data_IF_085200071241
#
_entry.id   IF_085200071241
#
_cell.length_a   1.000
_cell.length_b   1.000
_cell.length_c   1.000
_cell.angle_alpha   90.00
_cell.angle_beta   90.00
_cell.angle_gamma   90.00
#
_symmetry.space_group_name_H-M   'P 1'
#
loop_
_entity.id
_entity.type
_entity.pdbx_description
1 polymer ?
#
# COMPACT_ATOMS: atom_id res chain seq x y z
N UNK A 1 -5.21 28.70 -23.02
CA UNK A 1 -3.89 28.08 -21.81
C UNK A 1 -3.48 26.99 -22.59
N UNK A 2 -2.04 26.95 -23.01
CA UNK A 2 -1.27 25.63 -23.24
C UNK A 2 -1.23 24.19 -22.61
N UNK A 3 -1.29 23.22 -22.62
CA UNK A 3 -1.25 21.98 -22.08
C UNK A 3 -0.28 21.63 -20.90
N UNK A 4 1.27 22.66 -21.14
CA UNK A 4 2.47 22.78 -20.23
C UNK A 4 2.24 23.38 -18.91
N UNK A 5 1.35 24.66 -19.24
CA UNK A 5 0.20 25.40 -18.51
C UNK A 5 -0.59 24.62 -17.20
N UNK A 6 -1.47 24.09 -18.05
CA UNK A 6 -1.97 22.64 -17.17
C UNK A 6 -1.33 22.22 -16.50
N UNK A 7 -0.50 21.73 -16.88
CA UNK A 7 0.12 20.27 -15.83
C UNK A 7 0.93 21.44 -15.06
N UNK A 8 1.32 22.39 -15.09
CA UNK A 8 1.97 23.46 -14.35
C UNK A 8 0.98 23.67 -12.99
N UNK A 9 -0.70 23.54 -13.28
CA UNK A 9 -1.37 23.84 -12.06
C UNK A 9 -1.51 23.15 -10.81
N UNK A 10 -1.11 23.42 -9.71
CA UNK A 10 -1.52 23.03 -8.36
C UNK A 10 -2.43 22.32 -7.73
N UNK A 11 -2.61 21.03 -8.21
CA UNK A 11 -3.66 19.88 -8.14
C UNK A 11 -4.56 20.64 -6.46
N UNK A 12 -3.74 21.20 -5.60
CA UNK A 12 -4.16 21.68 -3.96
C UNK A 12 -5.25 23.43 -4.02
N UNK A 13 -4.86 24.22 -5.65
CA UNK A 13 -4.98 25.05 -5.60
C UNK A 13 -6.83 24.69 -7.21
N UNK A 14 -6.52 23.64 -7.60
CA UNK A 14 -7.75 23.29 -8.63
C UNK A 14 -8.43 22.87 -7.58
N UNK A 15 -8.00 22.31 -6.41
CA UNK A 15 -9.41 21.79 -5.59
C UNK A 15 -9.60 22.79 -4.59
N UNK A 16 -9.32 23.28 -4.27
CA UNK A 16 -9.65 24.89 -3.33
C UNK A 16 -10.46 25.75 -4.40
N UNK A 17 -9.96 25.71 -5.29
CA UNK A 17 -11.10 26.51 -6.82
C UNK A 17 -12.51 25.57 -6.81
N UNK A 18 -12.45 24.35 -6.30
CA UNK A 18 -13.47 24.02 -6.63
C UNK A 18 -14.76 23.59 -5.44
N UNK A 19 -13.38 24.41 -4.03
CA UNK A 19 -14.60 24.05 -3.10
C UNK A 19 -13.46 23.26 -1.84
N UNK A 20 -13.10 22.99 -2.32
CA UNK A 20 -12.37 21.30 -1.43
C UNK A 20 -10.98 22.29 -0.53
N UNK A 21 -11.30 22.12 0.57
CA UNK A 21 -10.48 22.51 1.69
C UNK A 21 -9.58 20.87 2.28
N UNK A 22 -8.42 21.24 2.42
CA UNK A 22 -7.48 20.21 3.02
C UNK A 22 -7.90 19.89 4.58
N UNK A 23 -8.01 18.40 5.27
CA UNK A 23 -8.77 18.54 6.60
C UNK A 23 -7.75 18.03 7.24
N UNK A 24 -6.46 17.91 6.62
CA UNK A 24 -5.27 17.09 7.10
C UNK A 24 -4.19 16.96 6.53
N UNK A 25 -3.15 17.07 6.80
CA UNK A 25 -1.64 16.89 6.82
C UNK A 25 -1.08 15.54 6.88
N UNK A 26 0.01 14.85 6.50
CA UNK A 26 1.11 14.09 6.69
C UNK A 26 2.33 14.88 6.30
N UNK A 27 3.35 13.91 6.37
CA UNK A 27 4.76 14.42 5.91
C UNK A 27 5.08 13.91 4.39
N UNK A 28 4.00 13.56 3.18
CA UNK A 28 3.47 13.37 2.17
C UNK A 28 2.75 13.81 1.32
N UNK A 29 1.74 14.72 1.91
CA UNK A 29 0.86 15.22 1.49
C UNK A 29 -0.11 15.69 2.55
N UNK A 30 -1.33 16.51 1.38
CA UNK A 30 -2.39 16.90 2.16
C UNK A 30 -3.60 15.42 1.78
N UNK A 31 -4.75 16.09 3.04
CA UNK A 31 -5.93 14.83 3.36
C UNK A 31 -6.99 15.61 3.02
N UNK A 32 -7.78 15.20 2.11
CA UNK A 32 -8.96 15.40 1.59
C UNK A 32 -10.24 14.45 1.73
N UNK A 33 -11.32 15.37 2.05
CA UNK A 33 -12.91 14.31 1.71
C UNK A 33 -12.62 14.18 0.23
N UNK A 34 -13.43 12.94 -0.62
CA UNK A 34 -13.31 12.53 -2.20
C UNK A 34 -14.08 13.94 -2.36
N UNK A 35 -13.64 14.02 -3.44
CA UNK A 35 -14.14 15.35 -4.29
C UNK A 35 -15.50 15.08 -4.99
N UNK A 36 -15.91 13.56 -5.42
CA UNK A 36 -16.78 13.24 -6.67
C UNK A 36 -17.68 11.64 -5.58
N UNK A 37 -17.28 12.11 -4.32
CA UNK A 37 -18.02 11.16 -3.72
C UNK A 37 -18.63 11.64 -2.28
N UNK A 38 -19.40 11.28 -1.36
CA UNK A 38 -19.78 11.54 0.39
C UNK A 38 -18.97 10.38 1.00
N UNK A 39 -18.35 10.28 1.58
CA UNK A 39 -17.37 9.93 2.70
C UNK A 39 -17.31 10.29 4.18
N UNK A 40 -17.11 9.54 4.96
CA UNK A 40 -17.10 10.16 6.24
C UNK A 40 -15.60 10.37 7.10
N UNK A 41 -14.87 9.45 6.33
CA UNK A 41 -13.20 9.68 6.75
C UNK A 41 -12.62 10.65 5.59
N UNK A 42 -11.79 11.31 5.79
CA UNK A 42 -10.95 12.00 4.24
C UNK A 42 -9.96 10.66 4.02
N UNK A 43 -10.38 10.20 2.48
CA UNK A 43 -9.56 9.45 2.31
C UNK A 43 -8.69 9.37 0.93
N UNK A 44 -8.82 10.38 0.09
CA UNK A 44 -8.25 11.67 -0.82
C UNK A 44 -6.73 12.03 -0.25
N UNK A 45 -5.79 11.26 -0.74
CA UNK A 45 -4.55 12.63 -0.31
C UNK A 45 -3.94 13.02 -1.56
N UNK A 46 -3.47 14.30 -1.78
CA UNK A 46 -2.86 14.80 -2.88
C UNK A 46 -1.16 15.04 -2.27
N UNK A 47 -0.05 14.60 -3.41
CA UNK A 47 1.04 14.84 -2.88
C UNK A 47 1.27 15.99 -3.76
N UNK A 48 1.37 17.47 -2.91
CA UNK A 48 1.99 19.06 -3.85
C UNK A 48 3.35 18.51 -4.34
N UNK A 49 4.06 18.29 -3.97
CA UNK A 49 5.54 18.08 -4.53
C UNK A 49 5.43 17.54 -5.89
N UNK A 50 5.26 15.98 -5.92
CA UNK A 50 4.92 15.73 -7.02
C UNK A 50 3.59 15.57 -8.24
N UNK A 51 2.76 16.80 -7.57
CA UNK A 51 1.53 17.30 -8.00
C UNK A 51 0.39 15.99 -8.19
N UNK A 52 0.55 15.35 -7.64
CA UNK A 52 -0.52 14.11 -8.12
C UNK A 52 -1.81 13.52 -6.99
N UNK A 53 -2.39 12.70 -7.06
CA UNK A 53 -3.72 12.28 -6.18
C UNK A 53 -3.37 10.96 -6.20
N UNK A 54 -4.08 10.44 -5.13
CA UNK A 54 -4.27 8.96 -4.76
C UNK A 54 -5.69 8.90 -3.67
N UNK A 55 -6.87 8.18 -4.13
CA UNK A 55 -7.75 7.77 -3.83
C UNK A 55 -7.94 6.63 -3.07
N UNK A 56 -7.73 6.22 -1.68
CA UNK A 56 -7.30 5.24 -0.64
C UNK A 56 -8.67 4.61 -0.72
N UNK A 57 -9.55 4.94 -0.87
CA UNK A 57 -11.00 4.77 -0.91
C UNK A 57 -11.25 3.93 -2.24
N UNK A 58 -11.07 4.45 -2.84
CA UNK A 58 -11.39 3.49 -4.48
C UNK A 58 -9.97 2.94 -4.80
N UNK A 59 -8.54 3.05 -4.59
CA UNK A 59 -7.53 2.70 -5.45
C UNK A 59 -6.65 3.44 -6.56
N UNK A 60 -7.74 4.45 -7.07
CA UNK A 60 -7.20 5.36 -7.85
C UNK A 60 -6.41 6.23 -7.78
N UNK A 61 -5.63 6.93 -8.75
CA UNK A 61 -4.61 7.91 -8.49
C UNK A 61 -4.30 8.62 -9.54
N UNK A 62 -3.71 9.50 -9.49
CA UNK A 62 -2.97 10.26 -10.77
C UNK A 62 -2.77 11.66 -11.13
N UNK A 63 -3.08 12.43 -11.88
CA UNK A 63 -3.03 14.12 -11.90
C UNK A 63 -4.08 14.47 -12.02
N UNK A 64 -3.53 16.25 -12.38
CA UNK A 64 -4.47 16.96 -12.47
C UNK A 64 -5.89 16.63 -13.68
N UNK A 65 -5.38 16.29 -14.85
CA UNK A 65 -6.27 15.49 -16.31
C UNK A 65 -7.00 14.51 -15.72
N UNK A 66 -6.41 13.52 -14.99
CA UNK A 66 -7.22 12.28 -14.37
C UNK A 66 -7.80 12.63 -13.37
N UNK A 67 -7.92 13.77 -12.73
CA UNK A 67 -9.19 13.95 -11.38
C UNK A 67 -9.92 15.02 -12.46
N UNK A 68 -9.95 15.71 -13.48
CA UNK A 68 -10.59 16.09 -13.86
C UNK A 68 -11.49 15.36 -15.20
N UNK A 69 -11.10 14.27 -15.49
CA UNK A 69 -11.73 13.13 -15.79
C UNK A 69 -12.45 12.63 -15.02
N UNK A 70 -12.38 12.08 -14.04
CA UNK A 70 -13.06 11.59 -12.56
C UNK A 70 -14.38 12.86 -12.29
N UNK A 71 -14.04 13.89 -12.21
CA UNK A 71 -14.85 14.71 -11.81
C UNK A 71 -15.51 15.48 -13.11
N UNK A 72 -15.66 15.33 -14.20
CA UNK A 72 -16.33 15.88 -15.27
C UNK A 72 -16.94 14.66 -15.72
N UNK A 73 -16.43 13.33 -15.75
CA UNK A 73 -16.87 12.40 -16.27
C UNK A 73 -16.39 12.32 -17.82
N UNK A 74 -15.33 12.95 -18.35
CA UNK A 74 -14.61 13.08 -19.86
C UNK A 74 -13.53 12.60 -19.43
N UNK A 75 -13.63 11.50 -20.60
CA UNK A 75 -12.25 10.74 -21.14
C UNK A 75 -11.12 11.32 -21.61
N UNK A 76 -11.82 12.02 -22.82
CA UNK A 76 -11.10 12.84 -24.08
C UNK A 76 -9.97 13.66 -23.33
N UNK A 77 -9.11 14.03 -23.57
CA UNK A 77 -7.73 14.72 -22.61
C UNK A 77 -8.08 16.04 -23.08
N UNK A 78 -9.00 16.66 -24.41
CA UNK A 78 -9.00 17.99 -24.98
C UNK A 78 -10.27 18.46 -24.21
N UNK A 79 -11.00 17.54 -23.60
CA UNK A 79 -12.25 18.16 -23.25
C UNK A 79 -11.58 18.04 -21.40
N UNK A 80 -10.77 17.39 -20.69
CA UNK A 80 -10.09 17.47 -19.59
C UNK A 80 -9.46 18.65 -19.30
N UNK A 81 -8.87 19.04 -20.20
CA UNK A 81 -8.15 20.33 -20.13
C UNK A 81 -9.10 21.29 -20.24
N UNK A 82 -9.80 21.20 -21.17
CA UNK A 82 -10.97 22.71 -21.35
C UNK A 82 -12.02 22.78 -20.05
N UNK A 83 -12.18 21.76 -19.50
CA UNK A 83 -12.53 21.72 -17.97
C UNK A 83 -12.11 22.27 -16.83
N UNK A 84 -10.31 22.01 -17.13
CA UNK A 84 -9.39 22.65 -16.11
C UNK A 84 -9.34 23.89 -16.28
N UNK A 85 -9.58 24.52 -17.66
CA UNK A 85 -9.10 26.32 -17.95
C UNK A 85 -10.44 26.20 -17.74
N UNK A 86 -11.50 25.84 -17.40
CA UNK A 86 -12.57 26.76 -16.96
C UNK A 86 -12.91 27.12 -16.15
N UNK A 87 -12.73 25.90 -15.12
CA UNK A 87 -12.36 26.15 -13.73
C UNK A 87 -11.61 26.64 -12.91
N UNK A 88 -10.68 27.13 -13.56
CA UNK A 88 -9.66 27.62 -13.22
C UNK A 88 -9.82 29.42 -13.41
N UNK A 89 -10.81 30.03 -14.04
CA UNK A 89 -11.33 30.70 -14.68
C UNK A 89 -11.87 31.77 -13.91
N UNK A 90 -12.18 30.59 -13.04
CA UNK A 90 -13.41 31.29 -11.68
C UNK A 90 -12.46 32.30 -11.09
N UNK A 91 -13.31 33.23 -10.20
CA UNK A 91 -12.87 34.13 -9.40
C UNK A 91 -12.28 33.29 -7.54
N UNK A 92 -11.37 33.38 -7.59
CA UNK A 92 -11.19 33.18 -6.03
C UNK A 92 -10.97 33.86 -4.69
N UNK A 93 -12.12 32.79 -3.79
CA UNK A 93 -12.24 33.55 -2.81
C UNK A 93 -10.32 33.36 -1.88
N UNK A 94 -9.60 33.78 -0.95
CA UNK A 94 -8.36 33.77 -0.70
C UNK A 94 -7.36 32.93 -1.34
N UNK A 95 -6.50 33.57 -1.89
CA UNK A 95 -5.45 32.15 -2.21
C UNK A 95 -4.72 31.17 -1.27
N UNK A 96 -4.90 30.06 -1.48
CA UNK A 96 -4.13 28.76 -0.93
C UNK A 96 -2.87 29.26 -0.13
N UNK A 97 -2.69 28.99 1.35
CA UNK A 97 -1.32 29.32 1.78
C UNK A 97 -0.80 28.22 1.64
N UNK A 98 0.23 28.34 0.94
CA UNK A 98 1.26 26.86 0.63
C UNK A 98 1.72 25.97 2.15
N UNK A 99 1.30 24.78 2.03
CA UNK A 99 1.97 23.98 3.68
C UNK A 99 3.25 24.09 3.19
N UNK A 100 4.64 24.40 4.43
CA UNK A 100 5.30 24.11 4.54
C UNK A 100 5.13 22.09 4.41
N UNK A 101 5.73 21.43 3.44
CA UNK A 101 5.87 20.35 3.68
C UNK A 101 7.28 19.54 4.69
N UNK A 102 7.10 18.84 5.30
CA UNK A 102 8.36 18.52 6.30
C UNK A 102 8.63 17.66 5.28
N UNK A 103 10.05 17.41 5.00
CA UNK A 103 11.28 16.68 4.00
C UNK A 103 10.92 15.49 4.68
N UNK A 104 11.04 14.54 3.62
CA UNK A 104 10.67 12.68 4.30
C UNK A 104 11.96 12.57 5.00
N UNK A 105 11.74 11.54 6.06
CA UNK A 105 12.84 11.77 6.84
C UNK A 105 14.18 11.05 6.16
N UNK A 106 15.54 11.31 5.97
CA UNK A 106 16.25 10.63 5.22
C UNK A 106 17.04 9.64 6.07
N UNK A 107 16.87 8.10 6.11
CA UNK A 107 17.01 7.26 6.44
C UNK A 107 19.01 7.63 6.55
N UNK A 108 19.65 7.62 7.95
CA UNK A 108 21.51 7.80 7.98
C UNK A 108 21.72 6.35 8.06
N UNK A 109 23.13 5.99 8.14
CA UNK A 109 23.96 4.66 8.93
C UNK A 109 22.89 3.33 8.82
N UNK A 110 22.23 3.34 7.55
CA UNK A 110 21.57 2.18 7.83
C UNK A 110 22.22 0.65 7.64
N UNK A 111 21.86 -0.29 8.37
CA UNK A 111 22.95 -1.37 8.53
C UNK A 111 21.77 -2.90 8.77
N UNK A 112 22.10 -3.97 7.45
CA UNK A 112 21.11 -4.75 8.03
C UNK A 112 22.04 -6.08 8.54
N UNK A 113 21.28 -6.51 9.16
CA UNK A 113 22.27 -7.48 9.79
C UNK A 113 20.62 -9.02 10.19
N UNK A 114 21.27 -10.10 10.37
CA UNK A 114 20.63 -11.39 10.89
C UNK A 114 19.42 -10.82 11.92
N UNK A 115 17.87 -11.16 12.35
CA UNK A 115 16.68 -10.53 12.62
C UNK A 115 17.32 -11.73 14.09
N UNK A 116 17.89 -10.94 15.18
CA UNK A 116 17.89 -11.66 16.44
C UNK A 116 17.75 -10.99 17.71
N UNK A 117 17.50 -9.48 17.78
CA UNK A 117 16.52 -8.44 18.17
C UNK A 117 15.44 -9.25 19.23
N UNK A 118 16.12 -9.44 20.41
CA UNK A 118 14.93 -10.23 21.44
C UNK A 118 13.59 -9.82 21.39
N UNK A 119 13.41 -7.64 21.18
CA UNK A 119 12.60 -7.29 21.51
C UNK A 119 11.74 -7.40 19.93
N UNK A 120 12.11 -7.48 18.67
CA UNK A 120 11.77 -7.81 17.67
C UNK A 120 11.07 -8.86 17.57
N UNK A 121 12.06 -10.39 17.90
CA UNK A 121 11.68 -11.58 18.25
C UNK A 121 10.27 -11.95 19.25
N UNK A 122 9.98 -11.14 20.01
CA UNK A 122 8.82 -10.88 21.02
C UNK A 122 7.75 -10.22 20.26
N UNK A 123 8.09 -9.03 19.42
CA UNK A 123 6.72 -8.46 18.38
C UNK A 123 6.11 -9.70 17.64
N UNK A 124 7.06 -10.41 17.26
CA UNK A 124 6.74 -11.83 16.15
C UNK A 124 5.84 -12.87 16.95
N UNK A 125 6.27 -13.36 17.68
CA UNK A 125 5.72 -14.00 19.16
C UNK A 125 4.64 -13.81 19.68
N UNK A 126 4.35 -12.42 19.90
CA UNK A 126 2.91 -11.98 19.75
C UNK A 126 2.02 -11.71 19.12
N UNK A 127 2.37 -12.07 17.85
CA UNK A 127 1.66 -12.23 16.38
C UNK A 127 1.54 -13.85 16.04
N UNK A 128 2.20 -14.35 17.02
CA UNK A 128 1.89 -16.10 16.57
C UNK A 128 2.73 -16.57 15.53
N UNK A 129 4.03 -15.70 15.05
CA UNK A 129 4.80 -16.03 14.09
C UNK A 129 6.33 -16.40 14.75
N UNK A 130 6.73 -17.58 14.22
CA UNK A 130 7.72 -18.58 15.10
C UNK A 130 9.03 -17.45 14.72
N UNK A 131 10.29 -17.49 15.25
CA UNK A 131 11.52 -16.88 14.98
C UNK A 131 12.09 -17.34 13.50
N UNK A 132 11.62 -18.98 13.66
CA UNK A 132 12.65 -20.06 12.32
C UNK A 132 11.48 -19.59 10.86
N UNK A 133 10.51 -19.20 11.09
CA UNK A 133 9.70 -18.31 9.92
C UNK A 133 10.00 -17.25 9.77
N UNK A 134 10.00 -16.18 10.92
CA UNK A 134 10.70 -14.85 10.67
C UNK A 134 12.50 -14.68 10.02
N UNK A 135 13.18 -15.56 10.61
CA UNK A 135 14.55 -15.74 9.98
C UNK A 135 14.66 -15.91 8.68
N UNK A 136 13.50 -16.89 8.29
CA UNK A 136 13.88 -17.39 6.80
C UNK A 136 13.88 -16.29 5.47
N UNK A 137 12.83 -14.97 5.72
CA UNK A 137 12.21 -14.31 5.09
C UNK A 137 12.52 -12.51 5.42
N UNK A 138 12.82 -12.55 6.93
CA UNK A 138 12.82 -11.38 7.37
C UNK A 138 14.63 -10.79 7.89
N UNK A 139 15.17 -9.57 7.59
CA UNK A 139 16.33 -9.33 8.42
C UNK A 139 16.04 -8.19 9.75
N UNK A 140 16.92 -7.64 10.65
CA UNK A 140 16.98 -6.34 11.35
C UNK A 140 17.55 -5.58 10.04
N UNK A 141 16.57 -4.61 10.35
CA UNK A 141 17.43 -3.09 9.80
C UNK A 141 17.85 -1.77 11.25
N UNK A 142 19.07 -1.69 11.32
CA UNK A 142 19.01 -0.65 12.18
C UNK A 142 19.78 0.78 11.12
N UNK A 143 18.96 1.97 11.49
CA UNK A 143 18.95 3.04 10.90
C UNK A 143 18.78 4.38 11.74
N UNK A 144 19.40 5.36 11.48
CA UNK A 144 19.03 6.58 11.88
C UNK A 144 18.03 7.36 11.45
N UNK A 145 17.85 8.11 12.21
CA UNK A 145 16.60 9.43 11.50
C UNK A 145 16.29 10.51 12.41
N UNK A 146 16.98 11.61 12.28
CA UNK A 146 16.87 12.95 12.87
C UNK A 146 18.17 12.49 13.75
N UNK A 147 19.20 11.91 13.80
CA UNK A 147 20.24 12.03 14.74
C UNK A 147 19.70 10.78 15.62
N UNK A 148 18.44 10.11 16.01
CA UNK A 148 18.49 9.27 16.66
C UNK A 148 18.27 7.82 16.07
N UNK A 149 18.96 6.91 17.04
CA UNK A 149 19.09 5.18 16.34
C UNK A 149 17.56 4.57 16.25
N UNK A 150 17.38 3.64 15.35
CA UNK A 150 16.41 2.69 15.53
C UNK A 150 16.62 1.82 14.66
N UNK A 151 15.88 0.43 15.04
CA UNK A 151 15.67 -0.84 14.77
C UNK A 151 14.41 -1.37 14.66
N UNK A 152 14.38 -2.34 13.31
CA UNK A 152 13.03 -2.73 12.60
C UNK A 152 13.21 -3.90 12.21
N UNK A 153 12.05 -4.85 12.19
CA UNK A 153 12.27 -5.85 10.78
C UNK A 153 12.12 -5.66 10.00
N UNK A 154 12.90 -5.77 8.96
CA UNK A 154 13.68 -5.52 7.59
C UNK A 154 12.74 -6.52 6.81
N UNK A 155 11.55 -6.13 5.83
CA UNK A 155 11.11 -7.62 4.66
C UNK A 155 11.47 -6.84 3.14
N UNK A 156 12.46 -7.25 2.17
CA UNK A 156 13.37 -7.15 1.96
C UNK A 156 12.15 -6.76 0.47
N UNK A 157 11.84 -5.78 -0.25
CA UNK A 157 11.31 -5.90 -1.77
C UNK A 157 12.01 -6.09 -3.10
N UNK A 158 11.44 -6.14 -4.27
CA UNK A 158 11.97 -6.92 -5.40
C UNK A 158 13.01 -4.99 -6.11
N UNK A 159 13.00 -4.01 -5.27
CA UNK A 159 14.09 -2.93 -5.78
C UNK A 159 14.72 -2.65 -4.54
N UNK A 160 15.72 -3.93 -3.93
CA UNK A 160 15.76 -3.35 -2.35
C UNK A 160 15.61 -2.55 -1.51
N UNK A 161 14.57 -2.42 -1.56
CA UNK A 161 13.59 -1.40 -0.35
C UNK A 161 13.39 -2.35 0.81
N UNK A 162 13.28 -2.27 1.78
CA UNK A 162 12.60 -2.65 2.77
C UNK A 162 10.93 -2.26 3.39
N UNK A 163 10.19 -2.90 4.09
CA UNK A 163 9.25 -2.50 4.69
C UNK A 163 9.83 -2.79 5.97
N UNK A 164 9.47 -1.95 7.05
CA UNK A 164 10.09 -1.40 8.16
C UNK A 164 8.52 -1.42 9.43
N UNK A 165 8.85 -2.72 10.07
CA UNK A 165 7.94 -3.36 11.20
C UNK A 165 8.69 -3.09 12.64
N UNK A 166 8.41 -2.99 14.17
CA UNK A 166 8.43 -2.92 15.08
C UNK A 166 6.92 -3.08 15.94
N UNK A 167 6.87 -2.78 16.85
CA UNK A 167 5.59 -2.78 18.10
C UNK A 167 5.12 -1.14 17.55
N UNK A 168 6.06 -0.48 17.47
CA UNK A 168 5.66 1.33 17.28
C UNK A 168 5.35 1.77 16.30
N UNK A 169 6.20 1.19 14.91
CA UNK A 169 6.56 1.73 13.74
C UNK A 169 6.00 0.31 13.03
N UNK A 170 5.38 1.36 11.50
CA UNK A 170 5.45 0.72 11.13
C UNK A 170 5.65 1.85 9.34
N UNK A 171 6.34 1.43 8.49
CA UNK A 171 6.92 2.26 7.43
C UNK A 171 8.00 1.64 6.46
N UNK A 172 8.19 2.08 5.98
CA UNK A 172 9.44 1.64 4.55
C UNK A 172 10.58 2.61 3.79
N UNK A 173 11.51 1.49 4.52
CA UNK A 173 13.09 1.96 3.38
C UNK A 173 12.70 2.28 1.97
N UNK A 174 13.21 2.91 0.91
CA UNK A 174 12.77 3.02 -0.12
C UNK A 174 13.85 1.72 -1.09
N UNK A 175 13.32 1.96 -2.26
CA UNK A 175 12.54 2.26 -2.68
C UNK A 175 11.21 1.49 -2.34
N UNK A 176 10.21 1.96 -2.67
CA UNK A 176 8.87 0.99 -2.76
C UNK A 176 8.54 -0.03 -3.91
N UNK A 177 8.17 -1.51 -3.38
CA UNK A 177 7.88 -2.33 -4.57
C UNK A 177 6.94 -3.29 -3.80
N UNK A 178 6.81 -4.35 -4.48
CA UNK A 178 5.89 -5.38 -3.94
C UNK A 178 7.47 -6.26 -3.91
N UNK A 179 7.30 -7.45 -3.32
CA UNK A 179 7.90 -8.81 -3.17
C UNK A 179 7.49 -9.56 -3.44
N UNK A 180 8.15 -10.42 -4.23
CA UNK A 180 7.57 -11.84 -4.92
C UNK A 180 8.53 -12.93 -4.65
N UNK A 181 8.44 -14.00 -3.48
CA UNK A 181 8.98 -15.08 -3.10
C UNK A 181 8.44 -16.47 -4.11
N UNK A 182 9.47 -16.93 -4.52
CA UNK A 182 9.53 -18.11 -5.34
C UNK A 182 9.19 -19.47 -4.53
N UNK A 183 7.91 -20.30 -4.51
CA UNK A 183 7.67 -21.41 -4.18
C UNK A 183 7.68 -22.63 -5.18
N UNK A 184 8.09 -22.44 -5.91
CA UNK A 184 7.99 -23.69 -7.10
C UNK A 184 6.55 -24.06 -8.04
N UNK A 185 5.53 -23.81 -7.60
CA UNK A 185 4.57 -24.58 -7.85
C UNK A 185 3.60 -22.98 -8.58
N UNK A 186 2.82 -23.41 -10.10
CA UNK A 186 2.28 -22.62 -11.18
C UNK A 186 1.13 -21.76 -10.09
N UNK A 187 0.79 -21.46 -9.21
CA UNK A 187 -0.02 -20.69 -8.36
C UNK A 187 0.74 -19.61 -7.69
N UNK A 188 -0.30 -18.51 -7.50
CA UNK A 188 0.10 -17.47 -6.57
C UNK A 188 -0.44 -16.82 -5.55
N UNK A 189 -0.21 -16.99 -4.57
CA UNK A 189 -0.53 -16.64 -3.21
C UNK A 189 -0.31 -14.88 -3.47
N UNK A 190 -1.60 -13.98 -3.24
CA UNK A 190 -1.14 -12.40 -2.91
C UNK A 190 -1.52 -12.06 -1.36
N UNK A 191 -0.90 -11.03 -0.89
CA UNK A 191 -1.02 -10.69 0.76
C UNK A 191 -0.71 -9.13 0.57
N UNK A 192 -1.39 -8.52 1.04
CA UNK A 192 -1.35 -7.26 1.37
C UNK A 192 -0.13 -7.11 1.86
N UNK A 193 -0.10 -7.55 3.13
CA UNK A 193 1.66 -7.07 3.99
C UNK A 193 2.29 -8.29 4.28
N UNK A 194 3.38 -8.23 4.80
CA UNK A 194 4.00 -9.31 4.88
C UNK A 194 4.13 -10.05 6.19
N UNK A 195 3.50 -9.35 7.41
CA UNK A 195 2.99 -10.14 8.40
C UNK A 195 2.29 -11.16 8.14
N UNK A 196 0.97 -10.54 6.93
CA UNK A 196 -0.33 -11.74 6.69
C UNK A 196 0.58 -13.19 6.10
N UNK A 197 1.68 -12.66 4.48
CA UNK A 197 2.55 -13.92 4.46
C UNK A 197 3.25 -14.59 5.14
N UNK A 198 3.70 -14.16 6.67
CA UNK A 198 4.15 -14.67 7.30
C UNK A 198 3.38 -15.78 8.08
N UNK A 199 2.01 -14.88 8.09
CA UNK A 199 1.24 -15.71 8.91
C UNK A 199 0.44 -17.13 8.14
N UNK A 200 0.55 -16.77 6.42
CA UNK A 200 0.18 -17.94 5.92
C UNK A 200 1.55 -19.21 5.87
N UNK A 201 2.81 -18.49 5.94
CA UNK A 201 3.73 -19.95 6.12
C UNK A 201 3.35 -20.72 7.38
N UNK A 202 3.05 -20.02 8.73
CA UNK A 202 2.86 -20.39 9.67
C UNK A 202 1.44 -21.55 9.92
N UNK A 203 0.53 -20.63 8.53
CA UNK A 203 -0.76 -21.64 8.35
C UNK A 203 -0.57 -23.12 7.87
N UNK A 204 0.29 -23.38 6.93
CA UNK A 204 0.70 -24.10 6.12
C UNK A 204 -0.38 -23.49 4.72
N UNK A 205 -0.47 -22.15 4.65
CA UNK A 205 -1.32 -22.03 3.05
C UNK A 205 -0.71 -21.87 2.13
N UNK A 206 0.68 -21.51 2.16
CA UNK A 206 1.68 -21.51 0.68
C UNK A 206 2.10 -22.70 0.14
N UNK A 207 1.85 -23.38 0.59
CA UNK A 207 1.80 -25.13 0.30
C UNK A 207 2.69 -25.24 -1.06
N UNK A 208 3.46 -24.56 -1.14
CA UNK A 208 4.67 -24.53 -2.07
C UNK A 208 4.35 -23.38 -3.24
N UNK A 209 3.17 -22.20 -3.48
CA UNK A 209 2.60 -22.09 -4.03
C UNK A 209 4.21 -20.61 -4.12
N UNK A 210 4.03 -20.12 -5.58
CA UNK A 210 4.80 -18.64 -5.70
C UNK A 210 4.03 -17.82 -4.61
N UNK A 211 3.91 -16.54 -4.08
CA UNK A 211 3.65 -15.33 -3.46
C UNK A 211 4.31 -13.90 -3.95
N UNK A 212 3.00 -13.27 -3.99
CA UNK A 212 3.37 -11.71 -4.14
C UNK A 212 2.83 -11.03 -3.11
N UNK A 213 3.72 -10.24 -2.10
CA UNK A 213 3.77 -9.34 -1.29
C UNK A 213 3.54 -8.22 -1.59
N UNK A 214 1.99 -7.32 -1.65
CA UNK A 214 1.59 -5.98 -2.42
C UNK A 214 2.67 -4.92 -1.34
N UNK A 215 3.02 -5.21 -0.21
CA UNK A 215 3.52 -4.09 0.68
C UNK A 215 2.79 -3.30 1.17
N UNK A 216 1.76 -2.13 -0.29
CA UNK A 216 0.60 -1.48 -0.18
C UNK A 216 -0.03 -2.10 -0.87
N UNK A 217 -1.45 -1.69 -0.56
CA UNK A 217 -2.53 -1.82 -1.54
C UNK A 217 -2.07 -0.82 -2.80
N UNK A 218 -1.96 0.24 -2.57
CA UNK A 218 -1.52 1.21 -4.11
C UNK A 218 -0.64 0.29 -5.15
N UNK A 219 0.21 -0.69 -4.60
CA UNK A 219 1.08 -1.63 -5.34
C UNK A 219 0.75 -2.29 -6.28
N UNK A 220 -1.02 -2.61 -6.40
CA UNK A 220 -1.60 -3.84 -6.85
C UNK A 220 -1.06 -3.59 -9.03
N UNK A 221 -0.82 -2.40 -8.87
CA UNK A 221 -0.64 -2.17 -10.53
C UNK A 221 0.75 -2.61 -10.93
N UNK A 222 1.91 -2.39 -10.23
CA UNK A 222 2.87 -3.35 -9.97
C UNK A 222 2.67 -5.03 -10.28
N UNK A 223 1.97 -5.30 -8.92
CA UNK A 223 1.61 -6.72 -9.36
C UNK A 223 0.86 -7.26 -10.35
N UNK A 224 -0.06 -6.73 -11.24
CA UNK A 224 -0.45 -7.04 -12.32
C UNK A 224 0.26 -7.41 -13.23
N UNK A 225 1.08 -7.14 -13.73
CA UNK A 225 2.18 -7.27 -14.81
C UNK A 225 3.29 -9.14 -14.33
N UNK A 226 3.24 -9.32 -12.50
CA UNK A 226 4.02 -10.13 -12.47
C UNK A 226 2.75 -11.44 -12.27
N UNK A 227 1.64 -11.07 -11.99
CA UNK A 227 0.60 -12.17 -11.52
C UNK A 227 -0.26 -12.50 -13.22
N UNK A 228 0.44 -11.97 -14.20
CA UNK A 228 0.11 -12.23 -15.43
C UNK A 228 0.54 -13.97 -15.88
N UNK A 229 1.28 -13.99 -15.43
CA UNK A 229 2.11 -15.57 -15.68
C UNK A 229 1.18 -16.42 -14.74
N UNK A 230 0.58 -16.47 -14.06
CA UNK A 230 -0.37 -17.49 -13.07
C UNK A 230 -1.74 -17.60 -13.57
N UNK A 231 -1.75 -18.60 -14.12
CA UNK A 231 -3.07 -19.52 -13.93
C UNK A 231 -4.25 -19.22 -12.80
N UNK A 232 -3.47 -19.23 -11.31
CA UNK A 232 -4.50 -18.97 -10.57
C UNK A 232 -3.64 -18.42 -9.68
N UNK A 233 -4.82 -17.12 -8.90
CA UNK A 233 -4.23 -16.14 -8.14
C UNK A 233 -5.38 -16.36 -7.06
N UNK A 234 -3.91 -16.42 -5.78
CA UNK A 234 -5.32 -17.15 -4.33
C UNK A 234 -5.45 -15.33 -3.62
N UNK A 235 -6.13 -15.03 -3.56
CA UNK A 235 -6.32 -13.15 -2.27
C UNK A 235 -5.79 -13.15 -1.30
N UNK A 236 -5.32 -13.41 -0.59
CA UNK A 236 -5.47 -13.38 0.85
C UNK A 236 -5.56 -11.96 1.58
N UNK A 237 -6.31 -11.10 1.19
CA UNK A 237 -6.10 -9.52 0.94
C UNK A 237 -7.03 -9.18 2.46
N UNK A 238 -7.02 -7.96 2.80
CA UNK A 238 -7.59 -7.52 4.50
C UNK A 238 -9.06 -7.39 4.26
N UNK A 239 -9.92 -7.56 4.77
CA UNK A 239 -11.10 -7.72 4.76
C UNK A 239 -11.77 -5.99 5.14
N UNK A 240 -11.13 -5.37 4.49
CA UNK A 240 -11.26 -3.75 4.68
C UNK A 240 -11.82 -3.46 3.38
N UNK A 241 -12.44 -2.49 3.21
CA UNK A 241 -12.70 -1.16 2.27
C UNK A 241 -11.07 -1.28 0.79
N UNK A 242 -10.40 -1.01 1.47
CA UNK A 242 -8.89 -1.43 0.65
C UNK A 242 -8.55 -2.35 0.06
N UNK A 243 -8.09 -3.66 0.64
CA UNK A 243 -8.46 -4.88 0.62
C UNK A 243 -9.32 -5.65 -0.97
N UNK A 244 -10.64 -5.28 -0.39
CA UNK A 244 -11.97 -5.77 -1.41
C UNK A 244 -11.79 -4.73 -2.88
N UNK A 245 -11.39 -3.63 -2.60
CA UNK A 245 -11.31 -2.81 -3.71
C UNK A 245 -9.86 -3.50 -4.24
N UNK A 246 -8.70 -3.86 -4.16
CA UNK A 246 -7.84 -4.21 -4.54
C UNK A 246 -8.35 -5.82 -5.38
N UNK A 247 -8.66 -6.56 -4.27
CA UNK A 247 -9.72 -8.18 -5.12
C UNK A 247 -10.57 -7.29 -6.62
N UNK A 248 -11.36 -6.61 -6.05
CA UNK A 248 -12.25 -6.33 -7.09
C UNK A 248 -11.26 -5.44 -8.63
N UNK A 249 -10.46 -4.90 -8.57
CA UNK A 249 -9.01 -4.90 -9.59
C UNK A 249 -8.34 -6.11 -9.91
N UNK A 250 -7.94 -6.91 -9.39
CA UNK A 250 -7.69 -8.09 -9.77
C UNK A 250 -8.53 -8.85 -10.56
N UNK A 251 -9.44 -9.28 -10.23
CA UNK A 251 -10.63 -10.06 -10.56
C UNK A 251 -11.00 -9.31 -11.83
N UNK A 252 -11.21 -7.85 -12.76
CA UNK A 252 -11.40 -7.11 -13.43
C UNK A 252 -9.98 -7.40 -14.85
N UNK A 253 -8.97 -7.27 -14.03
CA UNK A 253 -7.86 -8.05 -14.64
C UNK A 253 -7.80 -9.26 -15.01
N UNK A 254 -7.66 -10.21 -14.27
CA UNK A 254 -7.79 -12.19 -14.77
C UNK A 254 -8.85 -12.54 -14.78
N UNK A 255 -10.13 -11.99 -14.40
CA UNK A 255 -11.69 -12.61 -14.18
C UNK A 255 -11.44 -14.06 -13.53
N UNK A 256 -11.71 -14.76 -13.85
CA UNK A 256 -11.95 -16.39 -13.12
C UNK A 256 -10.92 -16.91 -12.60
N UNK A 257 -9.58 -16.77 -12.73
CA UNK A 257 -8.31 -16.78 -12.05
C UNK A 257 -7.84 -16.05 -10.91
N UNK A 258 -8.63 -15.52 -10.33
CA UNK A 258 -8.81 -15.06 -9.14
C UNK A 258 -10.03 -15.11 -8.00
N UNK A 259 -9.46 -16.06 -7.20
CA UNK A 259 -9.50 -16.85 -6.35
C UNK A 259 -9.69 -15.89 -4.73
N UNK A 260 -10.65 -14.97 -4.28
CA UNK A 260 -10.99 -14.61 -3.07
C UNK A 260 -10.93 -15.90 -1.73
N UNK A 261 -9.92 -15.18 -0.89
CA UNK A 261 -9.69 -16.37 0.27
C UNK A 261 -10.11 -15.74 1.90
N UNK A 262 -10.33 -14.17 1.45
CA UNK A 262 -10.59 -13.51 2.75
C UNK A 262 -11.70 -14.39 3.41
N UNK A 263 -12.57 -15.36 2.60
CA UNK A 263 -13.96 -16.25 3.38
C UNK A 263 -13.05 -17.04 4.51
N UNK A 264 -12.37 -17.07 4.74
CA UNK A 264 -11.18 -18.20 5.35
C UNK A 264 -10.85 -17.43 6.96
N UNK A 265 -11.34 -15.98 7.12
CA UNK A 265 -10.81 -15.56 7.80
C UNK A 265 -12.05 -13.94 8.09
N UNK A 266 -13.29 -14.48 7.68
CA UNK A 266 -14.55 -13.59 7.58
C UNK A 266 -14.70 -12.92 8.80
N UNK A 267 -14.59 -13.00 10.09
CA UNK A 267 -14.74 -12.09 11.33
C UNK A 267 -13.10 -12.06 11.77
N UNK A 268 -12.33 -11.79 11.03
CA UNK A 268 -10.82 -10.93 11.39
C UNK A 268 -10.72 -10.44 10.49
N UNK A 269 -9.73 -8.91 10.56
CA UNK A 269 -9.44 -7.82 9.78
C UNK A 269 -8.60 -8.21 8.35
N UNK A 270 -7.67 -8.98 9.10
CA UNK A 270 -6.72 -9.97 8.14
C UNK A 270 -5.91 -11.15 8.79
N UNK A 271 -5.15 -11.68 7.88
CA UNK A 271 -5.16 -13.53 8.38
C UNK A 271 -4.04 -13.55 9.51
N UNK A 272 -3.41 -12.18 10.06
CA UNK A 272 -2.65 -12.22 11.51
C UNK A 272 -3.73 -12.59 12.15
N UNK A 273 -4.23 -11.36 12.19
CA UNK A 273 -5.39 -11.41 13.45
C UNK A 273 -6.47 -12.89 13.38
N UNK A 274 -6.68 -13.69 12.37
CA UNK A 274 -7.26 -15.02 12.22
C UNK A 274 -6.25 -15.88 13.18
N UNK A 275 -5.13 -15.90 12.78
CA UNK A 275 -3.94 -16.67 13.29
C UNK A 275 -3.34 -16.34 14.65
N UNK A 276 -3.69 -15.32 15.14
CA UNK A 276 -3.41 -14.65 16.40
C UNK A 276 -4.76 -14.84 17.45
N UNK A 277 -6.42 -15.32 16.83
CA UNK A 277 -7.23 -16.10 17.51
C UNK A 277 -7.24 -17.22 17.60
N UNK A 278 -6.44 -18.21 16.62
CA UNK A 278 -6.33 -19.94 17.47
C UNK A 278 -5.60 -20.65 18.38
N UNK A 279 -6.35 -21.24 18.79
CA UNK A 279 -5.27 -22.06 20.07
C UNK A 279 -3.99 -23.12 19.24
N UNK A 280 -2.91 -22.57 19.88
CA UNK A 280 -1.52 -23.89 19.18
C UNK A 280 -2.13 -25.22 18.57
N UNK A 281 -3.54 -25.88 18.99
CA UNK A 281 -3.38 -27.05 18.63
C UNK A 281 -4.36 -27.05 17.30
N UNK A 282 -4.78 -25.84 16.60
CA UNK A 282 -5.39 -25.82 15.56
C UNK A 282 -4.67 -25.20 14.72
N UNK A 283 -3.59 -24.83 14.86
CA UNK A 283 -2.46 -24.52 14.22
C UNK A 283 -1.45 -25.95 13.61
N UNK A 284 -1.63 -26.56 12.23
CA UNK A 284 -1.20 -27.71 11.76
C UNK A 284 0.54 -27.20 11.89
N UNK A 285 1.48 -28.06 12.42
CA UNK A 285 2.38 -27.64 11.94
C UNK A 285 3.18 -27.36 10.08
N UNK A 286 3.99 -26.48 9.96
CA UNK A 286 3.98 -26.46 8.16
C UNK A 286 5.20 -27.84 8.01
N UNK A 287 4.30 -28.66 7.44
CA UNK A 287 5.24 -28.95 6.39
C UNK A 287 6.79 -28.47 5.59
N UNK A 288 7.64 -28.48 6.57
CA UNK A 288 9.24 -28.26 5.92
C UNK A 288 9.61 -29.59 5.04
N UNK A 289 9.36 -29.35 3.66
CA UNK A 289 10.21 -30.12 2.68
C UNK A 289 11.73 -29.56 3.02
N UNK A 290 12.46 -30.61 3.20
CA UNK A 290 14.08 -30.57 3.81
C UNK A 290 14.32 -30.69 2.30
#
# INVERSE_FOLDING_TARGET
MNIDEIKGISLVDFLHRLGYDPTGRDSKGLWFYAPYRNERKPSFHVNPHKNVWFDFGTGEGGDIFTLAGVLSGKTDFVEQARYIAEKMDMPVAEPYKPVQFVEEPTFENVAISRLESPALLRYLAERSIPKEIAQRYCVQVDYELHGKRYYAIGFENNAHGFELRNAFFKGSYPPKNITRISGGNPRCNVFEGFIDFLSAERLGYNDGNDSVVLNSVANVGKAITVLAEYPLILCYLDNDTAGRAAVARLRREFGDRVSDKSALYPDHKDLNDYLMSLNPKQITKPKFKV
#
